data_IF_018300258826
#
_entry.id   IF_018300258826
#
_cell.length_a   1.000
_cell.length_b   1.000
_cell.length_c   1.000
_cell.angle_alpha   90.00
_cell.angle_beta   90.00
_cell.angle_gamma   90.00
#
_symmetry.space_group_name_H-M   'P 1'
#
loop_
_entity.id
_entity.type
_entity.pdbx_description
1 polymer ?
#
# COMPACT_ATOMS: atom_id res chain seq x y z
N UNK A 1 -12.13 0.33 11.31
CA UNK A 1 -10.97 1.06 10.32
C UNK A 1 -10.40 1.94 10.43
N UNK A 2 -8.92 2.39 11.14
CA UNK A 2 -8.39 3.58 11.52
C UNK A 2 -6.99 3.83 10.66
N UNK A 3 -6.90 4.93 10.10
CA UNK A 3 -5.70 5.12 9.10
C UNK A 3 -5.53 6.87 9.54
N UNK A 4 -4.20 6.24 9.84
CA UNK A 4 -3.90 7.63 10.37
C UNK A 4 -1.99 7.89 9.75
N UNK A 5 -1.77 9.60 9.82
CA UNK A 5 -0.31 9.30 9.14
C UNK A 5 0.38 10.68 10.07
N UNK A 6 1.83 10.64 9.66
CA UNK A 6 2.79 11.34 9.93
C UNK A 6 3.72 11.72 8.80
N UNK A 7 4.11 12.78 8.75
CA UNK A 7 4.78 13.05 7.46
C UNK A 7 6.21 13.57 8.42
N UNK A 8 7.00 12.55 7.79
CA UNK A 8 8.64 12.69 7.83
C UNK A 8 9.31 13.40 7.08
N UNK A 9 10.66 13.84 7.21
CA UNK A 9 11.30 14.06 6.35
C UNK A 9 11.38 13.51 4.96
N UNK A 10 11.61 12.24 5.48
CA UNK A 10 12.50 11.21 4.46
C UNK A 10 11.02 10.51 3.57
N UNK A 11 10.13 10.47 4.62
CA UNK A 11 8.93 9.78 3.58
C UNK A 11 7.70 10.07 4.80
N UNK A 12 6.29 9.44 4.08
CA UNK A 12 4.72 9.77 4.51
C UNK A 12 4.57 8.54 5.37
N UNK A 13 4.59 8.27 6.64
CA UNK A 13 3.94 6.85 7.06
C UNK A 13 2.86 7.10 7.36
N UNK A 14 2.32 6.32 6.91
CA UNK A 14 0.57 6.08 6.74
C UNK A 14 0.54 4.30 7.90
N UNK A 15 0.34 4.71 8.78
CA UNK A 15 -0.72 3.14 9.40
C UNK A 15 -2.01 2.67 9.55
N UNK A 16 -1.87 1.48 9.37
CA UNK A 16 -3.79 1.11 9.08
C UNK A 16 -3.73 -0.15 10.18
N UNK A 17 -4.64 0.03 11.05
CA UNK A 17 -5.74 -0.50 11.78
C UNK A 17 -6.77 -1.27 10.95
N UNK A 18 -7.04 -2.45 10.63
CA UNK A 18 -8.22 -2.78 10.08
C UNK A 18 -8.63 -4.23 10.12
N UNK A 19 -9.69 -5.01 9.62
CA UNK A 19 -9.91 -6.25 9.49
C UNK A 19 -10.60 -6.20 7.99
N UNK A 20 -9.66 -6.57 6.84
CA UNK A 20 -10.18 -6.38 5.61
C UNK A 20 -11.13 -7.60 5.34
N UNK A 21 -12.32 -7.75 5.34
CA UNK A 21 -12.57 -9.65 4.84
C UNK A 21 -12.61 -9.86 3.31
N UNK A 22 -13.31 -8.60 2.85
CA UNK A 22 -13.01 -9.27 1.49
C UNK A 22 -13.06 -8.21 0.13
N UNK A 23 -13.33 -8.05 -0.84
CA UNK A 23 -13.00 -7.15 -1.97
C UNK A 23 -13.12 -5.97 -1.70
N UNK A 24 -14.43 -5.47 -1.02
CA UNK A 24 -14.88 -4.12 -1.23
C UNK A 24 -14.02 -3.38 0.30
N UNK A 25 -13.70 -4.11 1.11
CA UNK A 25 -13.19 -4.13 2.48
C UNK A 25 -11.71 -3.71 2.00
N UNK A 26 -11.01 -4.19 0.80
CA UNK A 26 -9.31 -3.89 0.60
C UNK A 26 -9.78 -2.95 -0.05
N UNK A 27 -10.49 -2.01 -1.29
CA UNK A 27 -10.93 -1.35 -1.75
C UNK A 27 -11.39 0.00 -0.99
N UNK A 28 -11.87 0.07 -0.14
CA UNK A 28 -12.38 1.03 0.93
C UNK A 28 -11.10 1.36 1.25
N UNK A 29 -9.96 0.65 2.10
CA UNK A 29 -8.87 1.03 2.80
C UNK A 29 -8.09 1.25 1.93
N UNK A 30 -7.96 1.24 0.40
CA UNK A 30 -7.03 1.76 -0.50
C UNK A 30 -7.70 3.47 -0.72
N UNK A 31 -8.70 3.39 -0.60
CA UNK A 31 -9.53 5.11 -0.73
C UNK A 31 -8.77 5.95 0.33
N UNK A 32 -9.11 5.23 1.28
CA UNK A 32 -9.08 5.57 2.69
C UNK A 32 -7.51 6.19 3.03
N UNK A 33 -6.52 5.08 2.38
CA UNK A 33 -5.20 5.45 2.27
C UNK A 33 -4.69 6.58 1.48
N UNK A 34 -5.23 6.46 0.23
CA UNK A 34 -5.26 7.66 -0.54
C UNK A 34 -5.84 8.95 -0.40
N UNK A 35 -6.65 9.08 0.29
CA UNK A 35 -7.25 10.40 1.20
C UNK A 35 -6.43 10.88 2.33
N UNK A 36 -5.61 9.76 2.86
CA UNK A 36 -4.62 10.62 3.79
C UNK A 36 -3.17 10.34 3.05
N UNK A 37 -3.16 10.22 1.71
CA UNK A 37 -1.79 10.38 1.41
C UNK A 37 -1.97 11.86 0.66
N UNK A 38 -3.16 12.50 0.14
CA UNK A 38 -3.39 13.78 -0.47
C UNK A 38 -3.38 14.77 0.60
N UNK A 39 -3.31 14.89 1.63
CA UNK A 39 -3.01 15.32 2.72
C UNK A 39 -1.71 16.12 2.46
N UNK A 40 -0.87 15.34 2.26
CA UNK A 40 0.73 15.93 2.38
C UNK A 40 1.30 15.66 0.45
N UNK A 41 2.39 16.69 0.08
CA UNK A 41 3.18 16.61 -0.81
C UNK A 41 4.52 15.89 -0.83
N UNK A 42 4.34 14.36 -0.80
CA UNK A 42 5.56 13.05 -0.73
C UNK A 42 5.26 12.37 -1.28
N UNK A 43 5.80 11.86 -2.38
CA UNK A 43 5.77 10.84 -2.85
C UNK A 43 6.57 9.56 -2.29
N UNK A 44 7.58 9.99 -1.36
CA UNK A 44 7.49 8.12 -0.46
C UNK A 44 6.97 8.50 -0.35
N UNK A 45 6.05 7.27 0.58
CA UNK A 45 5.31 6.82 1.37
C UNK A 45 5.31 5.18 2.20
N UNK A 46 5.85 5.01 3.30
CA UNK A 46 5.35 3.88 3.75
C UNK A 46 4.10 3.53 4.53
N UNK A 47 3.35 2.43 3.92
CA UNK A 47 2.20 2.04 4.44
C UNK A 47 2.32 0.93 5.49
N UNK A 48 2.01 1.37 7.09
CA UNK A 48 2.56 0.29 7.72
C UNK A 48 1.26 -0.49 8.39
N UNK A 49 1.28 -1.84 7.61
CA UNK A 49 0.04 -2.66 7.82
C UNK A 49 -0.03 -3.91 8.36
N UNK A 50 0.46 -3.88 10.01
CA UNK A 50 1.04 -4.41 10.62
C UNK A 50 -0.23 -5.20 11.55
N UNK A 51 -0.87 -4.08 11.81
CA UNK A 51 -1.99 -4.01 12.68
C UNK A 51 -3.68 -4.42 11.54
N UNK A 52 -3.11 -5.03 10.45
CA UNK A 52 -3.86 -4.92 9.14
C UNK A 52 -4.63 -6.23 9.17
N UNK A 53 -5.68 -7.34 9.02
CA UNK A 53 -5.48 -8.12 8.44
C UNK A 53 -6.40 -8.42 6.92
N UNK A 54 -5.78 -9.09 6.28
CA UNK A 54 -6.07 -8.84 4.42
C UNK A 54 -6.82 -10.18 4.13
N UNK A 55 -7.53 -10.16 2.92
CA UNK A 55 -8.40 -10.87 2.74
C UNK A 55 -7.63 -12.07 1.81
N UNK A 56 -7.73 -13.34 1.99
CA UNK A 56 -6.64 -14.21 1.06
C UNK A 56 -6.65 -14.24 -0.48
N UNK A 57 -7.89 -14.10 -0.91
CA UNK A 57 -8.23 -14.39 -2.47
C UNK A 57 -7.28 -13.33 -2.88
N UNK A 58 -6.91 -14.03 -3.94
CA UNK A 58 -5.60 -13.48 -4.75
C UNK A 58 -6.41 -12.03 -5.96
N UNK A 59 -7.46 -12.96 -6.56
CA UNK A 59 -8.48 -12.08 -7.44
C UNK A 59 -8.51 -10.58 -6.87
N UNK A 60 -8.95 -10.61 -5.60
CA UNK A 60 -9.22 -9.34 -5.01
C UNK A 60 -8.16 -8.37 -4.96
N UNK A 61 -6.67 -9.06 -4.98
CA UNK A 61 -5.66 -8.00 -5.57
C UNK A 61 -5.68 -7.64 -6.78
N UNK A 62 -5.57 -9.00 -7.76
CA UNK A 62 -5.62 -8.49 -8.99
C UNK A 62 -6.96 -7.33 -9.11
N UNK A 63 -8.47 -7.02 -9.40
CA UNK A 63 -8.89 -6.15 -8.95
C UNK A 63 -8.47 -5.25 -8.59
N UNK A 64 -8.36 -4.75 -7.50
CA UNK A 64 -7.53 -3.83 -6.79
C UNK A 64 -6.58 -2.82 -7.34
N UNK A 65 -6.10 -3.44 -8.17
CA UNK A 65 -4.83 -2.91 -9.11
C UNK A 65 -5.24 -2.34 -9.92
N UNK A 66 -6.28 -2.94 -10.92
CA UNK A 66 -7.42 -2.83 -11.76
C UNK A 66 -7.97 -1.45 -11.58
N UNK A 67 -8.58 -1.45 -9.85
CA UNK A 67 -8.97 0.26 -9.65
C UNK A 67 -8.49 1.28 -9.34
N UNK A 68 -7.22 1.10 -9.17
CA UNK A 68 -5.97 2.19 -8.94
C UNK A 68 -5.94 2.73 -10.76
N UNK A 69 -5.82 2.10 -11.75
CA UNK A 69 -5.92 2.18 -13.12
C UNK A 69 -7.27 2.75 -13.22
N UNK A 70 -8.49 2.58 -12.65
CA UNK A 70 -9.54 3.13 -13.08
C UNK A 70 -9.97 4.39 -12.44
N UNK A 71 -9.59 4.52 -10.95
CA UNK A 71 -10.16 5.22 -10.39
C UNK A 71 -9.36 6.61 -9.70
N UNK A 72 -7.64 6.10 -9.44
CA UNK A 72 -6.70 6.99 -8.85
C UNK A 72 -6.71 7.48 -10.53
N UNK A 73 -5.87 9.01 -9.36
CA UNK A 73 -5.24 9.89 -11.09
C UNK A 73 -3.79 9.36 -11.34
N UNK A 74 -3.43 9.70 -12.41
CA UNK A 74 -2.71 9.13 -13.58
C UNK A 74 -0.98 9.24 -12.36
N UNK A 75 -1.01 10.53 -11.51
CA UNK A 75 0.25 10.76 -10.57
C UNK A 75 0.57 9.71 -9.40
N UNK A 76 -0.75 8.87 -9.30
CA UNK A 76 -0.39 7.29 -8.45
C UNK A 76 1.19 6.81 -8.81
N UNK A 77 1.05 6.58 -9.80
CA UNK A 77 2.38 6.01 -10.11
C UNK A 77 3.80 6.73 -10.15
N UNK A 78 3.93 7.68 -9.36
CA UNK A 78 5.10 8.47 -9.12
C UNK A 78 5.18 8.41 -8.00
N UNK A 79 4.13 7.62 -7.14
CA UNK A 79 4.75 7.49 -5.97
C UNK A 79 5.50 6.01 -5.49
N UNK A 80 6.19 6.01 -4.26
CA UNK A 80 7.14 5.07 -4.18
C UNK A 80 6.50 4.07 -2.96
N UNK A 81 6.00 3.79 -3.41
CA UNK A 81 4.61 2.71 -1.87
C UNK A 81 5.67 1.60 -1.51
N UNK A 82 6.36 1.54 -0.42
CA UNK A 82 6.44 0.35 0.15
C UNK A 82 5.08 0.10 1.60
N UNK A 83 4.80 -1.01 1.31
CA UNK A 83 3.60 -1.68 2.54
C UNK A 83 4.38 -2.73 2.96
N UNK A 84 4.43 -2.71 4.40
CA UNK A 84 4.86 -3.52 5.22
C UNK A 84 3.59 -4.45 5.92
N UNK A 85 3.67 -5.47 5.90
CA UNK A 85 2.67 -6.16 6.23
C UNK A 85 3.39 -7.98 7.00
N UNK A 86 2.43 -8.04 8.11
CA UNK A 86 3.00 -9.92 9.01
C UNK A 86 3.38 -10.37 7.82
N UNK A 87 4.15 -11.67 8.07
CA UNK A 87 5.08 -12.74 7.27
C UNK A 87 3.86 -13.50 6.17
N UNK A 88 2.54 -13.82 7.31
CA UNK A 88 1.79 -14.08 6.85
C UNK A 88 0.93 -14.16 5.73
N UNK A 89 0.99 -12.48 5.42
CA UNK A 89 0.62 -12.17 4.44
C UNK A 89 1.40 -12.11 2.89
N UNK A 90 2.85 -13.03 3.22
CA UNK A 90 3.78 -12.64 2.12
C UNK A 90 3.51 -13.18 0.92
N UNK A 91 2.75 -14.06 0.88
CA UNK A 91 1.91 -14.75 -0.67
C UNK A 91 1.01 -13.81 -1.45
N UNK A 92 0.33 -13.34 -1.04
CA UNK A 92 -0.58 -11.78 -1.12
C UNK A 92 -0.05 -10.66 -1.46
N UNK A 93 1.08 -10.70 -0.57
CA UNK A 93 1.56 -9.11 -0.32
C UNK A 93 2.82 -8.98 -1.76
N UNK A 94 3.41 -10.28 -2.10
CA UNK A 94 3.97 -10.64 -3.44
C UNK A 94 3.72 -11.11 -4.78
N UNK A 95 2.12 -11.37 -4.62
CA UNK A 95 1.07 -11.00 -5.89
C UNK A 95 1.13 -9.58 -6.03
N UNK A 96 0.25 -9.22 -4.89
CA UNK A 96 -0.12 -7.39 -5.19
C UNK A 96 1.24 -6.60 -5.70
N UNK A 97 2.53 -6.97 -5.42
CA UNK A 97 3.64 -6.32 -5.80
C UNK A 97 3.90 -6.73 -7.79
N UNK A 98 3.67 -7.82 -7.38
CA UNK A 98 3.58 -8.09 -9.24
C UNK A 98 3.14 -7.63 -10.06
N UNK A 99 1.64 -7.80 -9.43
CA UNK A 99 0.05 -7.14 -10.31
C UNK A 99 0.49 -5.50 -10.47
N UNK A 100 0.71 -4.78 -9.40
CA UNK A 100 1.17 -3.51 -9.10
C UNK A 100 2.27 -3.08 -9.89
N UNK A 101 3.48 -3.18 -9.91
CA UNK A 101 4.69 -3.30 -10.62
C UNK A 101 4.65 -3.61 -12.36
N UNK A 102 3.23 -4.81 -12.97
CA UNK A 102 3.41 -4.91 -14.36
C UNK A 102 2.55 -3.61 -15.11
N UNK A 103 2.00 -3.02 -14.09
CA UNK A 103 0.85 -1.97 -14.70
C UNK A 103 1.60 -0.72 -14.19
N UNK A 104 2.71 -0.63 -14.36
CA UNK A 104 3.28 0.83 -14.14
C UNK A 104 3.89 1.35 -12.42
N UNK A 105 3.04 0.24 -11.22
CA UNK A 105 3.37 1.30 -9.99
C UNK A 105 4.49 0.84 -9.78
N UNK A 106 5.26 1.61 -8.73
CA UNK A 106 6.23 1.16 -7.79
C UNK A 106 5.92 1.27 -6.35
N UNK A 107 4.98 -0.11 -6.30
CA UNK A 107 4.92 -0.72 -4.93
C UNK A 107 5.85 -1.70 -4.54
N UNK A 108 5.76 -2.05 -3.37
CA UNK A 108 6.82 -3.09 -2.84
C UNK A 108 6.41 -3.72 -1.33
N UNK A 109 5.86 -4.77 -1.26
CA UNK A 109 5.28 -5.69 -0.06
C UNK A 109 7.00 -6.28 0.45
N UNK A 110 6.91 -5.32 2.54
CA UNK A 110 8.03 -6.08 3.36
C UNK A 110 7.15 -6.44 4.32
N UNK A 111 8.29 -7.14 5.19
CA UNK A 111 7.51 -8.07 6.30
C UNK A 111 8.41 -6.92 7.48
N UNK A 112 9.29 -5.73 7.11
CA UNK A 112 10.20 -5.20 8.01
C UNK A 112 10.16 -3.81 7.59
N UNK A 113 9.91 -2.83 8.95
CA UNK A 113 10.56 -1.37 8.38
C UNK A 113 11.77 -1.22 7.86
N UNK A 114 12.69 -1.76 8.32
CA UNK A 114 14.24 -1.94 7.93
C UNK A 114 14.30 -1.44 6.67
N UNK A 115 13.68 -2.81 5.87
CA UNK A 115 14.28 -3.07 4.52
C UNK A 115 13.22 -2.20 3.65
N UNK A 116 12.07 -1.72 4.25
CA UNK A 116 11.02 -0.66 3.41
C UNK A 116 12.00 0.46 3.50
N UNK A 117 12.25 1.12 4.63
CA UNK A 117 13.14 2.10 4.53
C UNK A 117 14.28 1.68 3.47
N UNK A 118 15.05 1.04 3.47
CA UNK A 118 15.76 1.13 2.58
C UNK A 118 15.71 0.88 1.06
N UNK A 119 14.82 0.07 0.81
CA UNK A 119 14.26 0.23 -0.73
C UNK A 119 13.84 1.78 -0.79
N UNK A 120 13.08 2.10 -0.17
CA UNK A 120 12.72 3.77 -0.42
C UNK A 120 13.46 4.73 -0.22
N UNK A 121 14.48 4.60 0.34
CA UNK A 121 15.50 5.71 -0.04
C UNK A 121 16.62 4.99 -1.13
N UNK A 122 16.54 4.06 -1.46
CA UNK A 122 17.45 3.78 -2.86
C UNK A 122 17.06 4.63 -4.08
N UNK A 123 17.90 5.09 -4.83
CA UNK A 123 17.63 5.53 -6.33
C UNK A 123 18.04 5.26 -7.25
#
# INVERSE_FOLDING_TARGET
>A
MTITSQNNVDYLLIRSVAILKNENDLIRHAMLVFDEYKKYDNKKVVLDGLATDFPSDLFSYYDLVQFYIEKFPPEVREIKLACIISPEYARIGKFWETTSNNRGFKYRAFTSLREAEEWLMDE
#
